data_IF_206832239792
#
_entry.id   IF_206832239792
#
_cell.length_a   1.000
_cell.length_b   1.000
_cell.length_c   1.000
_cell.angle_alpha   90.00
_cell.angle_beta   90.00
_cell.angle_gamma   90.00
#
_symmetry.space_group_name_H-M   'P 1'
#
loop_
_entity.id
_entity.type
_entity.pdbx_description
1 polymer ?
#
# COMPACT_ATOMS: atom_id res chain seq x y z
N UNK A 1 15.91 -6.86 -23.89
CA UNK A 1 17.25 -7.66 -24.70
C UNK A 1 16.09 -9.33 -24.18
N UNK A 2 16.33 -9.85 -24.96
CA UNK A 2 16.00 -10.91 -25.16
C UNK A 2 17.06 -11.85 -25.93
N UNK A 3 18.35 -12.32 -25.08
CA UNK A 3 19.16 -13.29 -25.51
C UNK A 3 18.91 -14.95 -26.11
N UNK A 4 17.61 -15.24 -25.38
CA UNK A 4 16.82 -16.76 -25.61
C UNK A 4 15.81 -16.30 -25.43
N UNK A 5 14.70 -17.04 -25.69
CA UNK A 5 13.39 -17.86 -25.63
C UNK A 5 13.42 -17.83 -23.51
N UNK A 6 14.55 -18.01 -23.03
CA UNK A 6 14.38 -18.42 -22.08
C UNK A 6 14.27 -16.99 -21.20
N UNK A 7 15.70 -15.91 -21.35
CA UNK A 7 15.62 -14.99 -20.58
C UNK A 7 15.26 -13.47 -21.20
N UNK A 8 14.61 -12.88 -20.01
CA UNK A 8 14.15 -11.08 -20.57
C UNK A 8 14.79 -10.35 -19.86
N UNK A 9 15.70 -9.45 -19.74
CA UNK A 9 16.10 -8.41 -19.55
C UNK A 9 16.05 -7.27 -19.89
N UNK A 10 15.85 -6.09 -18.59
CA UNK A 10 15.41 -5.12 -19.05
C UNK A 10 16.34 -3.77 -17.87
N UNK A 11 16.32 -2.41 -18.66
CA UNK A 11 17.29 -1.49 -17.79
C UNK A 11 16.61 -0.21 -18.10
N UNK A 12 16.32 0.63 -17.09
CA UNK A 12 16.36 1.77 -17.08
C UNK A 12 16.66 2.89 -16.28
N UNK A 13 17.24 4.01 -16.63
CA UNK A 13 16.92 5.15 -16.32
C UNK A 13 16.13 5.72 -16.01
N UNK A 14 15.75 7.36 -14.68
CA UNK A 14 14.94 7.44 -14.38
C UNK A 14 15.50 9.13 -14.18
N UNK A 15 14.78 10.15 -14.16
CA UNK A 15 15.07 11.39 -14.18
C UNK A 15 13.68 11.90 -13.47
N UNK A 16 13.69 12.48 -12.39
CA UNK A 16 12.81 13.46 -11.22
C UNK A 16 13.09 14.32 -10.96
N UNK A 17 12.06 15.44 -11.19
CA UNK A 17 12.30 16.58 -11.36
C UNK A 17 10.93 17.36 -10.57
N UNK A 18 10.92 18.26 -9.70
CA UNK A 18 9.52 18.27 -9.01
C UNK A 18 10.05 20.16 -8.62
N UNK A 19 9.22 21.14 -9.21
CA UNK A 19 8.98 22.33 -8.82
C UNK A 19 7.50 22.39 -7.81
N UNK A 20 7.89 23.00 -6.73
CA UNK A 20 6.74 23.48 -5.42
C UNK A 20 6.72 24.84 -5.18
N UNK A 21 6.10 25.40 -5.41
CA UNK A 21 5.92 27.12 -4.60
C UNK A 21 4.37 27.45 -3.88
N UNK A 22 4.05 27.45 -2.74
CA UNK A 22 3.08 27.90 -2.05
C UNK A 22 3.30 28.67 -0.90
N UNK A 23 2.73 29.22 -0.40
CA UNK A 23 2.53 29.94 1.19
C UNK A 23 3.24 28.96 2.03
N UNK A 24 3.91 29.84 3.37
CA UNK A 24 4.23 28.71 4.17
C UNK A 24 4.46 29.63 5.47
N UNK A 25 3.92 29.33 6.22
CA UNK A 25 3.75 30.25 7.89
C UNK A 25 5.34 30.65 8.16
N UNK A 26 5.74 32.08 8.70
CA UNK A 26 6.65 32.64 8.91
C UNK A 26 6.83 32.05 10.63
N UNK A 27 6.04 32.21 10.92
CA UNK A 27 5.29 32.12 12.60
C UNK A 27 4.80 31.25 13.11
N UNK A 28 5.14 30.51 14.35
CA UNK A 28 4.32 29.62 15.14
C UNK A 28 2.66 29.64 15.18
N UNK A 29 2.42 31.33 15.13
CA UNK A 29 1.15 31.56 14.82
C UNK A 29 0.41 31.53 13.56
N UNK A 30 0.83 31.39 13.07
CA UNK A 30 -0.02 31.31 11.72
C UNK A 30 -0.68 32.71 11.13
N UNK A 31 0.32 33.56 11.59
CA UNK A 31 -0.55 34.63 11.20
C UNK A 31 0.61 35.59 10.00
N UNK A 32 1.54 35.33 9.82
CA UNK A 32 2.06 35.88 8.17
C UNK A 32 2.67 34.64 7.44
N UNK A 33 2.31 34.77 6.14
CA UNK A 33 3.13 33.78 5.05
C UNK A 33 3.46 34.40 4.17
N UNK A 34 4.71 33.95 3.80
CA UNK A 34 5.83 33.87 2.73
C UNK A 34 5.61 32.94 1.74
N UNK A 35 5.83 33.42 0.50
CA UNK A 35 5.61 32.80 -0.83
C UNK A 35 6.61 31.83 -1.04
N UNK A 36 6.91 30.63 -0.68
CA UNK A 36 8.40 30.16 -0.73
C UNK A 36 8.36 29.16 -1.75
N UNK A 37 9.35 28.20 -2.65
CA UNK A 37 9.62 27.85 -3.44
C UNK A 37 10.81 26.58 -3.68
N UNK A 38 10.29 25.55 -3.54
CA UNK A 38 11.84 24.74 -4.21
C UNK A 38 11.62 23.84 -5.67
N UNK A 39 12.90 23.69 -5.80
CA UNK A 39 12.75 22.76 -6.89
C UNK A 39 13.93 21.60 -6.47
N UNK A 40 13.30 20.00 -6.62
CA UNK A 40 14.34 19.06 -5.99
C UNK A 40 14.27 18.24 -7.14
N UNK A 41 15.25 17.35 -7.34
CA UNK A 41 15.43 16.64 -8.88
C UNK A 41 16.45 15.39 -7.75
N UNK A 42 16.55 14.12 -8.54
CA UNK A 42 16.69 12.97 -8.40
C UNK A 42 17.07 11.99 -9.93
N UNK A 43 18.15 11.23 -9.88
CA UNK A 43 18.34 10.12 -10.75
C UNK A 43 18.10 8.56 -10.43
N UNK A 44 17.72 8.51 -10.93
CA UNK A 44 17.01 6.75 -10.55
C UNK A 44 17.49 5.92 -11.67
N UNK A 45 18.14 4.33 -11.58
CA UNK A 45 18.41 3.70 -12.30
C UNK A 45 18.08 2.09 -12.07
N UNK A 46 17.79 1.29 -12.88
CA UNK A 46 16.96 -0.31 -12.46
C UNK A 46 17.45 -1.29 -13.76
N UNK A 47 17.61 -2.58 -13.11
CA UNK A 47 17.61 -3.51 -13.78
C UNK A 47 16.67 -4.59 -13.67
N UNK A 48 16.36 -5.62 -14.40
CA UNK A 48 15.51 -6.42 -14.10
C UNK A 48 15.61 -8.02 -14.96
N UNK A 49 15.76 -8.96 -14.85
CA UNK A 49 16.05 -10.08 -15.38
C UNK A 49 14.95 -11.01 -14.99
N UNK A 50 14.76 -11.68 -16.00
CA UNK A 50 13.41 -12.74 -16.13
C UNK A 50 13.73 -14.07 -16.37
N UNK A 51 13.53 -15.49 -16.13
CA UNK A 51 14.06 -16.44 -15.96
C UNK A 51 12.93 -17.27 -16.82
N UNK A 52 12.84 -17.78 -17.71
CA UNK A 52 11.47 -18.90 -17.51
C UNK A 52 12.18 -20.30 -17.89
N UNK A 53 11.60 -20.79 -16.62
CA UNK A 53 12.25 -22.47 -15.74
C UNK A 53 11.49 -23.08 -16.80
N UNK A 54 10.28 -23.13 -17.01
CA UNK A 54 9.40 -23.71 -17.97
C UNK A 54 8.36 -23.73 -17.83
N UNK A 55 7.37 -24.02 -19.43
CA UNK A 55 6.23 -23.30 -19.39
C UNK A 55 5.17 -23.14 -18.37
N UNK A 56 4.55 -21.98 -18.02
CA UNK A 56 4.18 -21.40 -16.98
C UNK A 56 5.14 -20.87 -15.38
N UNK A 57 5.83 -21.34 -15.65
CA UNK A 57 6.96 -20.93 -14.38
C UNK A 57 8.55 -20.06 -14.74
N UNK A 58 8.25 -19.09 -13.75
CA UNK A 58 9.04 -18.10 -14.18
C UNK A 58 9.81 -17.32 -12.56
N UNK A 59 11.39 -16.87 -13.01
CA UNK A 59 11.50 -16.17 -11.92
C UNK A 59 12.38 -14.98 -12.47
N UNK A 60 11.87 -13.50 -11.22
CA UNK A 60 12.41 -12.57 -12.06
C UNK A 60 13.09 -11.58 -10.55
N UNK A 61 14.36 -11.75 -11.09
CA UNK A 61 15.24 -10.44 -10.00
C UNK A 61 14.74 -9.46 -10.65
N UNK A 62 14.83 -8.39 -9.92
CA UNK A 62 15.16 -6.84 -10.10
C UNK A 62 15.98 -6.22 -9.00
N UNK A 63 16.69 -4.91 -9.44
CA UNK A 63 17.18 -3.85 -8.83
C UNK A 63 16.74 -3.06 -9.04
N UNK A 64 16.38 -1.73 -7.92
CA UNK A 64 16.49 -0.41 -8.73
C UNK A 64 16.66 0.98 -7.33
N UNK A 65 17.80 1.40 -7.80
CA UNK A 65 17.75 2.72 -6.85
C UNK A 65 17.01 3.27 -7.23
N UNK A 66 15.39 3.87 -6.10
CA UNK A 66 14.21 4.36 -6.55
C UNK A 66 14.96 5.86 -5.52
N UNK A 67 14.16 7.15 -5.98
CA UNK A 67 13.65 8.30 -5.60
C UNK A 67 12.46 8.70 -5.08
N UNK A 68 11.41 8.56 -4.21
CA UNK A 68 10.31 9.18 -3.66
C UNK A 68 10.20 10.62 -3.50
N UNK A 69 9.67 11.45 -3.82
CA UNK A 69 10.07 12.73 -3.99
C UNK A 69 8.46 12.98 -2.92
N UNK A 70 8.87 14.24 -2.27
CA UNK A 70 8.37 14.69 -1.16
C UNK A 70 6.93 15.17 -1.81
N UNK A 71 5.73 14.67 -1.06
CA UNK A 71 4.47 15.37 -1.20
C UNK A 71 4.20 16.99 -1.29
N UNK A 72 3.28 17.59 -1.81
CA UNK A 72 3.13 18.79 -1.67
C UNK A 72 2.35 19.20 -0.03
N UNK A 73 1.70 18.18 0.32
CA UNK A 73 1.17 18.01 1.85
C UNK A 73 2.16 17.86 2.99
N UNK A 74 3.18 17.08 2.35
CA UNK A 74 4.75 16.70 3.26
C UNK A 74 4.96 17.78 3.40
N UNK A 75 5.04 18.62 2.60
CA UNK A 75 6.39 19.87 2.55
C UNK A 75 5.27 21.71 2.85
N UNK A 76 4.34 21.37 2.61
CA UNK A 76 3.37 22.66 2.83
C UNK A 76 2.23 22.59 3.93
N UNK A 77 2.19 21.10 4.51
CA UNK A 77 0.84 20.63 5.23
C UNK A 77 -0.77 20.84 4.40
N UNK A 78 -1.39 21.09 5.03
CA UNK A 78 -3.19 21.18 5.17
C UNK A 78 -3.03 22.68 6.07
N UNK A 79 -4.42 22.97 5.48
CA UNK A 79 -4.56 24.31 6.79
C UNK A 79 -4.89 24.12 8.17
N UNK A 80 -5.54 22.63 8.34
CA UNK A 80 -5.83 22.29 9.83
C UNK A 80 -4.86 21.37 10.64
N UNK A 81 -4.32 20.27 10.51
CA UNK A 81 -4.08 19.05 10.90
C UNK A 81 -2.67 18.11 10.84
N UNK A 82 -2.55 18.87 9.46
CA UNK A 82 -1.01 18.54 9.08
C UNK A 82 -0.21 19.97 9.00
N UNK A 83 1.32 19.86 9.64
CA UNK A 83 2.42 21.07 9.86
C UNK A 83 3.45 20.29 8.44
N UNK A 84 3.81 20.83 7.13
CA UNK A 84 4.70 20.55 6.58
C UNK A 84 5.94 21.24 6.98
N UNK A 85 6.81 20.44 5.93
CA UNK A 85 8.43 21.09 6.06
C UNK A 85 9.50 20.81 4.77
N UNK A 86 9.11 22.28 4.06
CA UNK A 86 9.83 22.47 3.12
C UNK A 86 10.94 21.71 3.06
N UNK A 87 11.75 21.79 3.81
CA UNK A 87 13.40 21.29 4.16
C UNK A 87 12.93 19.38 4.19
N UNK A 88 12.40 19.34 4.14
CA UNK A 88 12.02 17.44 3.45
C UNK A 88 12.83 17.07 2.83
N UNK A 89 13.94 16.07 2.64
CA UNK A 89 14.21 15.43 1.78
C UNK A 89 13.55 14.43 0.69
N UNK A 90 14.00 14.07 -0.67
CA UNK A 90 13.29 12.98 -1.34
C UNK A 90 14.45 11.77 -0.41
N UNK A 91 13.38 10.45 -0.01
CA UNK A 91 13.71 9.16 -0.02
C UNK A 91 14.39 8.64 -1.14
N UNK A 92 15.32 7.96 -0.76
CA UNK A 92 16.33 7.13 -1.66
C UNK A 92 16.72 5.95 -1.21
N UNK A 93 15.93 5.15 -1.62
CA UNK A 93 16.64 3.84 -1.89
C UNK A 93 16.38 2.76 -2.59
N UNK A 94 17.46 1.68 -2.27
CA UNK A 94 17.79 0.49 -2.92
C UNK A 94 16.70 -1.06 -2.54
N UNK A 95 16.60 -0.98 -3.33
CA UNK A 95 14.92 -1.89 -3.65
C UNK A 95 15.68 -3.36 -4.44
N UNK A 96 15.90 -4.65 -3.88
CA UNK A 96 15.67 -5.89 -4.80
C UNK A 96 14.39 -6.63 -4.11
N UNK A 97 13.93 -6.96 -5.44
CA UNK A 97 13.21 -8.45 -5.52
C UNK A 97 13.41 -9.27 -5.81
N UNK A 98 12.73 -10.78 -5.35
CA UNK A 98 12.96 -12.05 -5.96
C UNK A 98 11.43 -12.34 -6.27
N UNK A 99 10.40 -12.88 -7.66
CA UNK A 99 9.57 -13.05 -7.50
C UNK A 99 9.77 -14.67 -8.37
N UNK A 100 8.49 -15.30 -7.71
CA UNK A 100 8.50 -17.08 -8.54
C UNK A 100 7.27 -16.95 -8.65
N UNK A 101 6.96 -16.87 -9.75
CA UNK A 101 5.03 -17.49 -10.15
C UNK A 101 5.18 -18.62 -11.07
N UNK A 102 4.14 -19.10 -11.01
CA UNK A 102 3.43 -20.49 -11.59
C UNK A 102 2.20 -20.11 -12.24
N UNK A 103 2.13 -20.29 -13.74
CA UNK A 103 0.59 -20.51 -13.93
C UNK A 103 0.42 -21.47 -14.99
N UNK A 104 -0.56 -22.38 -14.92
CA UNK A 104 -0.95 -23.18 -15.33
C UNK A 104 -2.45 -23.49 -15.72
N UNK A 105 -3.02 -23.64 -17.18
CA UNK A 105 -4.52 -23.92 -17.29
C UNK A 105 -4.16 -25.18 -17.81
N UNK A 106 -5.46 -26.29 -17.51
CA UNK A 106 -5.43 -27.68 -17.93
C UNK A 106 -7.21 -28.28 -17.38
N UNK A 107 -7.61 -28.37 -18.86
CA UNK A 107 -9.36 -28.32 -18.77
C UNK A 107 -10.05 -27.21 -18.72
N UNK A 108 -10.77 -27.82 -17.47
CA UNK A 108 -11.60 -26.52 -17.12
C UNK A 108 -11.16 -25.93 -15.54
N UNK A 109 -9.57 -26.27 -15.43
CA UNK A 109 -8.77 -25.37 -14.14
C UNK A 109 -7.83 -24.62 -14.51
N UNK A 110 -7.57 -23.78 -13.97
CA UNK A 110 -6.65 -22.63 -13.95
C UNK A 110 -6.14 -22.37 -13.11
N UNK A 111 -5.08 -22.56 -12.80
CA UNK A 111 -3.59 -21.72 -11.15
C UNK A 111 -3.19 -21.00 -11.75
N UNK A 112 -3.12 -19.75 -10.62
CA UNK A 112 -1.85 -19.79 -10.56
C UNK A 112 -1.79 -19.12 -9.51
N UNK A 113 0.08 -18.85 -9.07
CA UNK A 113 0.58 -18.97 -7.80
C UNK A 113 1.73 -18.19 -7.75
N UNK A 114 2.33 -17.01 -6.87
CA UNK A 114 3.08 -16.36 -7.22
C UNK A 114 3.44 -16.31 -5.58
N UNK A 115 4.86 -15.86 -5.44
CA UNK A 115 5.98 -15.72 -4.09
C UNK A 115 6.84 -14.23 -4.78
N UNK A 116 7.07 -13.58 -3.87
CA UNK A 116 8.04 -12.92 -3.65
C UNK A 116 8.84 -12.18 -2.10
N UNK A 117 9.85 -11.83 -2.57
CA UNK A 117 10.38 -11.69 -1.27
C UNK A 117 11.17 -10.16 -1.45
N UNK A 118 11.21 -9.14 -0.94
CA UNK A 118 11.46 -7.76 -0.53
C UNK A 118 12.91 -7.16 -0.02
N UNK A 119 13.36 -6.89 -0.26
CA UNK A 119 14.43 -6.14 0.51
C UNK A 119 14.36 -4.69 -0.39
N UNK A 120 14.19 -3.57 0.67
CA UNK A 120 14.77 -2.15 0.48
C UNK A 120 15.12 -1.35 1.57
N UNK A 121 16.33 -1.06 1.13
CA UNK A 121 17.03 -0.48 2.37
C UNK A 121 16.77 1.43 1.66
N UNK A 122 16.12 2.21 2.43
CA UNK A 122 15.81 3.73 2.55
C UNK A 122 15.93 4.50 3.30
N UNK A 123 16.99 5.54 2.84
CA UNK A 123 17.18 6.73 3.50
C UNK A 123 16.46 7.54 3.53
N UNK A 124 16.95 8.76 4.15
CA UNK A 124 16.02 9.83 4.41
C UNK A 124 14.66 9.41 4.16
N UNK A 125 13.91 8.72 4.96
CA UNK A 125 12.85 8.63 4.66
C UNK A 125 12.11 8.80 5.66
N UNK A 126 10.86 9.42 5.03
CA UNK A 126 9.90 10.70 5.25
C UNK A 126 8.55 9.72 6.01
N UNK A 127 8.69 9.87 6.95
CA UNK A 127 7.57 9.46 8.65
C UNK A 127 6.54 10.59 8.63
N UNK A 128 5.47 10.28 8.94
CA UNK A 128 4.48 11.28 9.36
C UNK A 128 4.24 10.79 10.96
N UNK A 129 4.65 11.96 11.66
CA UNK A 129 4.46 11.59 13.45
C UNK A 129 3.36 12.42 13.60
N UNK A 130 3.05 11.70 14.41
CA UNK A 130 1.26 12.38 15.65
C UNK A 130 1.79 13.37 16.48
N UNK A 131 1.33 13.92 16.35
CA UNK A 131 1.91 15.72 17.76
C UNK A 131 0.46 15.69 18.21
N UNK A 132 1.05 16.19 19.49
CA UNK A 132 -0.64 17.23 20.30
C UNK A 132 -0.60 18.43 19.50
N UNK A 133 -1.14 19.25 18.64
CA UNK A 133 -1.78 20.13 18.57
C UNK A 133 -2.11 21.44 19.89
N UNK A 134 -2.27 22.19 20.02
CA UNK A 134 -2.61 23.20 20.79
C UNK A 134 -4.19 22.99 21.11
N UNK A 135 -4.61 23.11 21.74
CA UNK A 135 -6.46 23.23 22.12
C UNK A 135 -6.68 21.46 22.04
N UNK A 136 -5.96 20.55 22.56
CA UNK A 136 -6.15 18.92 22.58
C UNK A 136 -6.70 18.59 21.23
N UNK A 137 -6.28 19.01 19.82
CA UNK A 137 -6.20 18.08 18.74
C UNK A 137 -4.93 17.29 18.58
N UNK A 138 -5.18 16.49 18.01
CA UNK A 138 -4.10 15.62 17.47
C UNK A 138 -3.71 15.74 15.90
N UNK A 139 -2.67 16.38 15.55
CA UNK A 139 -2.06 16.65 14.52
C UNK A 139 -0.99 15.69 13.84
N UNK A 140 -0.68 16.37 12.17
CA UNK A 140 1.11 15.06 11.91
C UNK A 140 1.66 16.42 11.47
N UNK A 141 2.66 15.96 11.55
CA UNK A 141 3.73 16.25 11.10
C UNK A 141 4.67 15.49 10.60
N UNK A 142 5.51 16.15 8.96
CA UNK A 142 6.54 15.29 8.21
C UNK A 142 8.20 15.39 8.58
N UNK A 143 9.19 14.43 8.85
CA UNK A 143 10.09 14.36 9.17
C UNK A 143 10.79 13.36 8.14
N UNK A 144 12.10 13.92 7.51
CA UNK A 144 12.69 12.47 7.26
C UNK A 144 13.51 12.13 8.74
N UNK A 145 13.33 10.31 8.36
CA UNK A 145 13.26 9.94 9.71
C UNK A 145 15.11 8.91 9.79
N UNK A 146 15.87 9.08 8.57
CA UNK A 146 16.83 8.77 8.46
C UNK A 146 17.20 7.24 7.96
N UNK A 147 17.68 6.20 8.64
CA UNK A 147 17.72 4.66 7.70
C UNK A 147 16.41 4.14 8.44
N UNK A 148 15.85 3.43 6.70
CA UNK A 148 14.76 2.25 7.28
C UNK A 148 14.95 1.27 6.46
N UNK A 149 14.90 0.00 7.38
CA UNK A 149 15.31 -1.45 6.48
C UNK A 149 14.00 -1.88 6.52
N UNK A 150 13.36 -2.28 5.43
CA UNK A 150 12.04 -3.22 4.84
C UNK A 150 12.36 -4.87 4.22
N UNK A 151 11.59 -5.04 5.01
CA UNK A 151 12.05 -6.98 4.62
C UNK A 151 10.85 -8.00 4.78
N UNK A 152 10.23 -7.82 3.60
CA UNK A 152 9.03 -8.88 3.71
C UNK A 152 8.63 -9.85 2.47
N UNK A 153 7.56 -10.53 2.65
CA UNK A 153 7.39 -11.79 1.56
C UNK A 153 5.90 -11.71 1.10
N UNK A 154 5.63 -12.01 0.25
CA UNK A 154 4.31 -11.80 -0.05
C UNK A 154 4.02 -12.96 -0.92
N UNK A 155 2.50 -13.91 -0.63
CA UNK A 155 2.26 -14.91 -1.26
C UNK A 155 0.71 -14.51 -2.04
N UNK A 156 0.52 -15.11 -3.30
CA UNK A 156 -0.62 -15.18 -4.00
C UNK A 156 -0.99 -16.37 -4.33
N UNK A 157 -2.38 -16.53 -4.56
CA UNK A 157 -2.50 -17.97 -5.28
C UNK A 157 -4.20 -17.47 -5.96
N UNK A 158 -4.17 -17.95 -6.97
CA UNK A 158 -5.76 -17.80 -7.54
C UNK A 158 -5.90 -19.20 -8.54
N UNK A 159 -6.97 -19.91 -8.37
CA UNK A 159 -7.90 -20.72 -9.09
C UNK A 159 -8.78 -20.50 -9.59
N UNK A 160 -9.26 -21.14 -11.01
CA UNK A 160 -10.34 -20.93 -11.22
C UNK A 160 -10.63 -22.09 -11.82
N UNK A 161 -12.13 -22.72 -12.04
CA UNK A 161 -12.94 -23.77 -12.71
C UNK A 161 -13.61 -23.59 -13.58
N UNK A 162 -13.42 -23.41 -14.59
CA UNK A 162 -14.70 -23.32 -15.76
C UNK A 162 -14.68 -21.74 -16.17
N UNK A 163 -15.87 -21.47 -16.19
CA UNK A 163 -16.50 -20.20 -16.18
C UNK A 163 -17.22 -19.57 -15.04
N UNK A 164 -17.25 -20.37 -13.94
CA UNK A 164 -18.58 -20.20 -13.48
C UNK A 164 -17.52 -20.25 -11.54
N UNK A 165 -16.33 -20.46 -11.38
CA UNK A 165 -15.92 -20.75 -10.06
C UNK A 165 -14.37 -19.50 -10.22
N UNK A 166 -14.08 -18.53 -9.68
CA UNK A 166 -12.64 -18.19 -8.98
C UNK A 166 -12.71 -17.74 -7.67
N UNK A 167 -11.75 -18.27 -6.90
CA UNK A 167 -11.05 -18.07 -5.80
C UNK A 167 -9.44 -17.83 -5.93
N UNK A 168 -9.49 -16.68 -5.10
CA UNK A 168 -8.09 -15.88 -5.20
C UNK A 168 -7.79 -15.68 -3.40
N UNK A 169 -6.50 -15.31 -3.56
CA UNK A 169 -6.33 -14.27 -2.19
C UNK A 169 -4.73 -14.46 -2.19
N UNK A 170 -4.30 -13.20 -0.84
CA UNK A 170 -2.88 -12.97 -1.13
C UNK A 170 -2.75 -12.80 0.28
N UNK A 171 -1.29 -12.98 0.56
CA UNK A 171 -0.84 -12.86 2.15
C UNK A 171 0.59 -11.83 2.17
N UNK A 172 0.35 -10.84 2.58
CA UNK A 172 1.41 -10.37 2.75
C UNK A 172 2.50 -9.90 3.80
N UNK A 173 3.68 -10.03 4.10
CA UNK A 173 3.91 -9.79 5.96
C UNK A 173 5.56 -8.80 5.63
N UNK A 174 5.24 -7.74 5.57
CA UNK A 174 6.38 -6.72 6.00
C UNK A 174 6.40 -6.09 7.26
N UNK A 175 7.94 -6.21 7.32
CA UNK A 175 8.92 -5.63 8.37
C UNK A 175 9.11 -4.95 7.57
N UNK A 176 9.11 -3.30 8.58
CA UNK A 176 9.45 -2.20 8.33
C UNK A 176 10.14 -1.66 9.25
N UNK A 177 11.22 -1.62 9.48
CA UNK A 177 12.03 -0.90 11.06
C UNK A 177 13.31 0.26 10.88
N UNK A 178 13.22 0.78 11.32
CA UNK A 178 14.43 1.75 12.17
C UNK A 178 15.43 0.62 11.78
N UNK A 179 16.67 1.39 11.28
CA UNK A 179 17.76 1.06 10.67
C UNK A 179 19.01 2.33 11.15
N UNK A 180 18.36 2.98 12.01
CA UNK A 180 20.16 4.42 12.22
C UNK A 180 20.21 4.35 13.54
N UNK A 181 21.25 3.75 13.71
CA UNK A 181 22.00 3.27 15.47
C UNK A 181 22.38 4.29 15.74
N UNK A 182 22.37 5.75 15.85
CA UNK A 182 23.11 6.70 16.18
C UNK A 182 22.01 7.81 15.50
N UNK A 183 22.05 8.72 16.13
CA UNK A 183 21.07 9.89 16.39
C UNK A 183 21.53 11.37 16.57
N UNK A 184 21.13 12.42 16.26
CA UNK A 184 22.01 13.80 16.90
C UNK A 184 20.33 14.01 17.90
N UNK A 185 21.63 14.06 19.12
CA UNK A 185 20.86 14.10 20.85
C UNK A 185 20.48 15.65 20.58
N UNK A 186 19.48 16.56 21.44
CA UNK A 186 19.10 17.46 21.66
C UNK A 186 20.54 18.95 22.01
N UNK A 187 21.44 18.23 22.12
CA UNK A 187 22.36 19.06 22.89
C UNK A 187 23.56 19.03 21.39
N UNK A 188 23.22 18.46 20.06
CA UNK A 188 23.86 18.25 19.46
C UNK A 188 24.84 17.01 18.84
N UNK A 189 25.46 16.31 19.97
CA UNK A 189 26.04 15.33 20.28
C UNK A 189 25.67 13.88 19.70
N UNK A 190 26.43 13.15 18.97
CA UNK A 190 25.89 11.77 18.39
C UNK A 190 25.40 10.67 19.49
N UNK A 191 24.60 10.39 19.49
CA UNK A 191 23.67 9.68 20.65
C UNK A 191 23.35 7.91 20.13
N UNK A 192 23.18 7.15 20.96
CA UNK A 192 22.33 5.84 20.32
C UNK A 192 21.11 5.84 20.10
N UNK A 193 20.41 5.56 19.12
CA UNK A 193 19.24 5.46 18.78
C UNK A 193 18.13 4.54 20.09
N UNK A 194 17.57 4.78 20.78
CA UNK A 194 16.29 3.54 21.64
C UNK A 194 15.54 3.21 20.42
N UNK A 195 15.10 4.04 19.27
CA UNK A 195 14.11 3.05 18.00
C UNK A 195 15.26 2.08 17.37
N UNK A 196 16.19 1.95 17.14
CA UNK A 196 16.80 0.88 16.58
C UNK A 196 16.44 -0.43 16.86
N UNK A 197 16.15 -1.06 15.30
CA UNK A 197 15.32 -2.71 15.12
C UNK A 197 13.91 -2.10 15.89
N UNK A 198 13.21 -0.74 16.05
CA UNK A 198 12.08 -0.70 16.47
C UNK A 198 11.31 -0.91 15.08
N UNK A 199 9.56 -1.35 14.68
CA UNK A 199 8.99 -0.91 14.26
C UNK A 199 8.74 0.37 13.96
N UNK A 200 8.79 0.75 12.37
CA UNK A 200 8.15 2.41 12.20
C UNK A 200 6.76 2.38 12.62
N UNK A 201 6.56 3.19 13.60
CA UNK A 201 5.05 3.33 13.93
C UNK A 201 3.76 3.54 12.36
N UNK A 202 2.75 3.18 12.40
CA UNK A 202 1.39 3.87 12.14
C UNK A 202 1.69 3.23 10.39
N UNK A 203 2.49 2.01 10.22
CA UNK A 203 2.57 1.11 9.68
C UNK A 203 2.46 -0.43 9.51
N UNK A 204 1.25 -0.88 8.98
CA UNK A 204 0.70 -2.31 8.84
C UNK A 204 1.67 -2.93 8.15
N UNK A 205 2.03 -3.81 9.00
CA UNK A 205 3.01 -4.96 8.36
C UNK A 205 2.74 -6.69 8.21
N UNK A 206 1.45 -6.59 8.52
CA UNK A 206 0.89 -8.02 8.19
C UNK A 206 -0.64 -8.01 7.69
N UNK A 207 -1.32 -8.15 6.48
CA UNK A 207 -2.16 -8.38 5.67
C UNK A 207 -2.60 -9.35 4.76
N UNK A 208 -3.91 -9.46 4.33
CA UNK A 208 -4.12 -10.51 3.50
C UNK A 208 -5.60 -10.21 3.05
N UNK A 209 -5.72 -10.80 2.11
CA UNK A 209 -7.20 -10.34 1.53
C UNK A 209 -7.56 -12.05 0.73
N UNK A 210 -8.99 -12.18 0.54
CA UNK A 210 -9.57 -13.93 -0.02
C UNK A 210 -10.77 -13.38 -0.47
N UNK A 211 -10.82 -13.89 -1.71
CA UNK A 211 -12.22 -13.32 -3.01
C UNK A 211 -12.50 -14.91 -3.56
N UNK A 212 -13.73 -14.81 -3.05
CA UNK A 212 -14.62 -16.31 -3.65
C UNK A 212 -15.59 -15.72 -5.05
N UNK A 213 -15.55 -15.64 -6.25
CA UNK A 213 -16.69 -15.34 -7.41
C UNK A 213 -16.99 -16.57 -7.98
N UNK A 214 -18.40 -16.50 -7.64
CA UNK A 214 -19.73 -17.21 -8.69
C UNK A 214 -19.91 -16.56 -9.60
N UNK A 215 -20.31 -17.51 -11.19
CA UNK A 215 -20.85 -16.95 -12.26
C UNK A 215 -21.81 -17.90 -12.65
N UNK A 216 -22.80 -17.33 -12.81
CA UNK A 216 -24.00 -17.92 -13.43
C UNK A 216 -24.08 -17.73 -14.91
N UNK A 217 -23.80 -18.31 -16.05
CA UNK A 217 -23.76 -17.51 -17.62
C UNK A 217 -25.12 -18.25 -17.78
N UNK A 218 -25.79 -17.49 -19.05
CA UNK A 218 -27.68 -17.09 -19.46
C UNK A 218 -28.13 -18.12 -18.18
N UNK A 219 -28.39 -17.71 -16.88
CA UNK A 219 -29.27 -17.34 -15.98
C UNK A 219 -30.26 -16.81 -16.51
N UNK A 220 -31.65 -18.03 -16.69
CA UNK A 220 -32.92 -17.48 -17.01
C UNK A 220 -33.34 -16.71 -18.39
N UNK A 221 -31.87 -16.15 -19.50
CA UNK A 221 -31.99 -15.96 -20.45
C UNK A 221 -30.56 -15.89 -21.08
N UNK A 222 -30.13 -15.93 -22.27
CA UNK A 222 -29.16 -16.31 -22.90
C UNK A 222 -28.28 -14.84 -23.10
N UNK A 223 -26.94 -14.52 -22.69
CA UNK A 223 -26.40 -13.45 -22.38
C UNK A 223 -26.91 -12.51 -21.24
N UNK A 224 -27.39 -13.40 -20.19
CA UNK A 224 -27.18 -12.75 -18.87
C UNK A 224 -26.08 -13.54 -17.68
N UNK A 225 -25.75 -13.01 -17.02
CA UNK A 225 -24.86 -13.63 -15.83
C UNK A 225 -24.99 -13.19 -14.75
N UNK A 226 -25.52 -13.66 -13.78
CA UNK A 226 -25.47 -13.72 -12.36
C UNK A 226 -24.59 -13.78 -11.89
N UNK A 227 -23.38 -12.65 -10.87
CA UNK A 227 -22.66 -13.21 -10.23
C UNK A 227 -22.52 -12.79 -8.46
N UNK A 228 -22.24 -13.41 -8.23
CA UNK A 228 -21.57 -13.51 -6.61
C UNK A 228 -20.46 -13.59 -6.07
N UNK A 229 -19.82 -12.20 -5.10
CA UNK A 229 -18.53 -12.22 -4.99
C UNK A 229 -18.65 -11.76 -3.35
N UNK A 230 -18.02 -13.01 -2.68
CA UNK A 230 -17.64 -12.88 -1.48
C UNK A 230 -16.28 -12.00 -1.35
N UNK A 231 -15.43 -11.30 -0.59
CA UNK A 231 -14.47 -10.83 -0.57
C UNK A 231 -14.18 -10.17 1.19
N UNK A 232 -12.68 -10.34 1.27
CA UNK A 232 -12.58 -10.47 3.12
C UNK A 232 -11.19 -9.62 2.75
N UNK A 233 -10.90 -8.76 4.27
CA UNK A 233 -9.69 -8.68 4.51
C UNK A 233 -9.41 -8.37 5.49
N UNK A 234 -8.35 -8.68 5.98
CA UNK A 234 -7.41 -8.63 6.93
C UNK A 234 -6.17 -8.15 7.25
N UNK A 235 -5.87 -7.58 8.46
CA UNK A 235 -4.82 -5.98 8.72
C UNK A 235 -4.81 -6.71 10.48
N UNK A 236 -3.42 -6.83 10.66
CA UNK A 236 -3.32 -7.69 11.93
C UNK A 236 -2.88 -6.43 12.64
N UNK A 237 -3.18 -6.79 13.62
CA UNK A 237 -2.96 -5.11 14.89
C UNK A 237 -1.62 -4.56 14.84
N UNK A 238 -1.47 -2.69 14.82
CA UNK A 238 -0.01 -2.56 14.85
C UNK A 238 -0.55 -1.44 15.44
N UNK A 239 0.92 -0.64 16.28
CA UNK A 239 1.17 0.40 17.06
C UNK A 239 1.04 1.85 16.06
N UNK A 240 0.33 2.71 16.21
CA UNK A 240 0.02 4.37 15.85
C UNK A 240 1.02 4.94 16.34
N UNK A 241 1.71 4.55 17.70
CA UNK A 241 2.80 5.32 18.25
C UNK A 241 4.03 4.57 18.05
N UNK A 242 5.67 4.84 18.56
CA UNK A 242 6.76 4.63 18.73
C UNK A 242 6.90 3.89 19.71
N UNK A 243 7.40 2.51 19.05
CA UNK A 243 6.96 1.11 20.64
C UNK A 243 8.33 1.80 21.11
N UNK A 244 9.76 2.08 20.45
CA UNK A 244 10.96 2.74 21.52
C UNK A 244 10.87 3.65 22.54
N UNK A 245 9.68 3.64 22.51
CA UNK A 245 9.14 4.79 24.16
C UNK A 245 8.77 3.73 24.95
N UNK A 246 8.78 2.25 24.69
CA UNK A 246 7.99 1.59 26.13
C UNK A 246 6.58 1.14 25.68
N UNK A 247 6.24 1.83 24.80
CA UNK A 247 4.39 1.72 24.27
C UNK A 247 4.20 0.25 23.90
N UNK A 248 3.47 -0.53 24.99
CA UNK A 248 3.21 -2.04 24.24
C UNK A 248 1.55 -1.88 24.96
N UNK A 249 1.37 -0.77 25.38
CA UNK A 249 -0.03 -0.04 25.48
C UNK A 249 -0.71 -0.23 24.58
N UNK A 250 -2.28 -1.14 24.68
CA UNK A 250 -3.30 -1.32 23.70
C UNK A 250 -3.69 -0.10 23.51
N UNK A 251 -3.88 1.07 24.21
CA UNK A 251 -4.79 2.18 23.63
C UNK A 251 -3.68 3.01 22.44
N UNK A 252 -2.64 2.59 22.30
CA UNK A 252 -1.96 3.27 21.20
C UNK A 252 -1.79 1.97 19.84
N UNK A 253 -2.32 1.49 19.91
CA UNK A 253 -2.72 -0.10 19.17
C UNK A 253 -4.07 0.36 18.32
N UNK A 254 -3.57 0.18 16.51
CA UNK A 254 -4.96 -0.08 15.93
C UNK A 254 -5.03 -1.16 15.84
N UNK A 255 -6.39 -2.53 16.04
CA UNK A 255 -6.32 -3.51 16.80
C UNK A 255 -6.48 -4.22 15.33
N UNK A 256 -6.68 -5.58 15.56
CA UNK A 256 -7.06 -6.58 14.18
C UNK A 256 -8.00 -6.21 13.60
N UNK A 257 -8.60 -6.33 12.40
CA UNK A 257 -9.32 -5.69 12.00
C UNK A 257 -9.78 -7.09 10.85
N UNK A 258 -10.87 -7.52 10.88
CA UNK A 258 -11.51 -8.19 9.64
C UNK A 258 -12.41 -8.27 8.71
N UNK A 259 -12.01 -7.71 7.75
CA UNK A 259 -13.99 -7.13 7.03
C UNK A 259 -14.15 -7.88 6.00
N UNK A 260 -15.38 -8.45 6.07
CA UNK A 260 -16.76 -9.15 5.13
C UNK A 260 -17.20 -8.42 4.20
N UNK A 261 -17.26 -8.62 2.85
CA UNK A 261 -18.38 -8.16 1.79
C UNK A 261 -18.95 -9.48 0.94
N UNK A 262 -19.87 -8.97 0.46
CA UNK A 262 -20.97 -9.61 -0.26
C UNK A 262 -21.21 -8.75 -1.56
N UNK A 263 -21.38 -9.25 -2.70
CA UNK A 263 -21.94 -8.44 -3.89
C UNK A 263 -22.52 -9.51 -4.66
N UNK A 264 -23.66 -8.88 -4.55
CA UNK A 264 -24.41 -9.29 -5.78
C UNK A 264 -24.86 -8.36 -6.75
N UNK A 265 -24.49 -9.25 -8.22
CA UNK A 265 -24.80 -8.72 -9.67
C UNK A 265 -25.63 -8.88 -10.83
N UNK A 266 -26.00 -8.49 -11.41
CA UNK A 266 -26.98 -9.06 -12.73
C UNK A 266 -26.84 -8.43 -13.43
N UNK A 267 -26.09 -9.16 -14.54
CA UNK A 267 -25.46 -8.41 -16.33
C UNK A 267 -26.48 -9.01 -17.14
N UNK A 268 -27.66 -7.95 -17.85
CA UNK A 268 -28.49 -8.56 -18.24
C UNK A 268 -28.37 -7.97 -20.42
N UNK A 269 -28.87 -8.61 -20.81
CA UNK A 269 -28.51 -8.65 -22.87
C UNK A 269 -27.43 -8.30 -22.70
N UNK A 270 -26.25 -9.16 -22.81
CA UNK A 270 -24.71 -8.74 -22.69
C UNK A 270 -24.13 -8.12 -21.94
N UNK A 271 -24.37 -7.37 -20.73
CA UNK A 271 -23.67 -6.15 -19.88
C UNK A 271 -24.64 -4.80 -20.34
N UNK A 272 -25.12 -4.91 -21.05
CA UNK A 272 -26.58 -3.79 -21.60
C UNK A 272 -26.97 -2.83 -20.65
N UNK A 273 -27.32 -3.73 -19.46
CA UNK A 273 -27.64 -3.60 -18.10
C UNK A 273 -27.11 -3.98 -16.93
N UNK A 274 -26.77 -3.62 -15.75
CA UNK A 274 -25.72 -4.49 -14.88
C UNK A 274 -26.33 -3.52 -13.46
N UNK A 275 -27.16 -4.42 -12.66
CA UNK A 275 -27.82 -3.94 -11.49
C UNK A 275 -26.83 -4.54 -10.37
N UNK A 276 -26.01 -3.94 -9.35
CA UNK A 276 -25.34 -4.83 -8.34
C UNK A 276 -26.00 -4.29 -6.93
N UNK A 277 -26.01 -4.91 -5.83
CA UNK A 277 -26.25 -4.82 -4.69
C UNK A 277 -24.87 -5.08 -3.72
N UNK A 278 -24.31 -4.50 -3.16
CA UNK A 278 -23.47 -4.64 -2.17
C UNK A 278 -23.65 -4.37 -1.04
N UNK A 279 -22.77 -5.14 -0.11
CA UNK A 279 -22.84 -5.26 1.13
C UNK A 279 -21.75 -5.28 2.03
N UNK A 280 -20.99 -4.10 2.23
CA UNK A 280 -19.62 -3.50 3.28
C UNK A 280 -19.75 -4.21 4.52
N UNK A 281 -19.07 -5.16 5.08
CA UNK A 281 -19.23 -5.33 6.35
C UNK A 281 -19.90 -6.08 7.04
N UNK A 282 -20.46 -7.14 6.33
CA UNK A 282 -21.65 -7.65 6.43
C UNK A 282 -21.88 -7.90 8.30
N UNK A 283 -21.03 -8.75 8.74
CA UNK A 283 -20.77 -8.99 9.85
C UNK A 283 -20.85 -7.92 11.12
N UNK A 284 -20.34 -6.61 10.60
CA UNK A 284 -20.63 -5.31 11.47
C UNK A 284 -19.54 -5.48 12.44
N UNK A 285 -18.51 -5.75 12.32
CA UNK A 285 -17.17 -5.84 12.66
C UNK A 285 -16.86 -4.01 12.84
N UNK A 286 -15.94 -4.18 14.10
CA UNK A 286 -15.65 -2.69 14.56
C UNK A 286 -14.42 -2.23 13.47
N UNK A 287 -14.07 -1.54 12.66
CA UNK A 287 -13.30 -1.37 12.00
C UNK A 287 -12.70 0.47 12.02
N UNK A 288 -11.19 0.23 12.29
CA UNK A 288 -10.23 1.66 12.54
C UNK A 288 -9.26 2.04 10.95
N UNK A 289 -9.26 3.06 11.26
CA UNK A 289 -8.25 4.18 10.64
C UNK A 289 -7.05 3.99 11.03
N UNK A 290 -6.26 4.84 10.36
CA UNK A 290 -4.39 4.52 10.98
C UNK A 290 -4.23 5.81 12.18
N UNK A 291 -5.72 6.65 12.62
CA UNK A 291 -5.69 6.96 13.97
C UNK A 291 -6.42 6.11 14.97
N UNK A 292 -6.90 5.12 14.87
CA UNK A 292 -7.18 4.16 15.58
C UNK A 292 -8.77 4.88 15.90
N UNK A 293 -9.32 5.18 14.67
CA UNK A 293 -10.96 5.85 14.57
C UNK A 293 -11.79 5.11 14.00
N UNK A 294 -12.93 5.13 14.75
CA UNK A 294 -14.09 4.33 14.20
C UNK A 294 -14.25 4.35 12.61
N UNK A 295 -14.18 3.61 11.81
CA UNK A 295 -15.10 3.68 10.43
C UNK A 295 -16.53 3.07 10.43
N UNK A 296 -17.15 3.39 9.73
CA UNK A 296 -18.82 3.07 9.76
C UNK A 296 -18.76 1.73 9.78
N UNK A 297 -19.61 1.54 10.20
CA UNK A 297 -19.71 0.02 10.36
C UNK A 297 -20.59 -0.73 8.84
N UNK A 298 -21.67 -1.58 9.19
CA UNK A 298 -22.11 -2.19 7.75
C UNK A 298 -22.58 -1.07 7.07
N UNK A 299 -22.52 -1.50 5.62
CA UNK A 299 -22.80 -0.22 4.50
C UNK A 299 -23.69 -0.99 3.38
N UNK A 300 -24.69 -0.60 3.16
CA UNK A 300 -25.18 -1.13 1.72
C UNK A 300 -25.17 -0.17 0.57
N UNK A 301 -25.16 -0.66 -0.48
CA UNK A 301 -24.93 0.04 -2.00
C UNK A 301 -25.55 -0.63 -2.91
N UNK A 302 -26.41 0.17 -3.64
CA UNK A 302 -27.24 -0.26 -4.74
C UNK A 302 -26.83 0.34 -6.32
N UNK A 303 -25.89 -0.39 -7.68
CA UNK A 303 -25.78 0.42 -8.57
C UNK A 303 -26.59 -0.35 -9.63
N UNK A 304 -26.89 0.94 -10.49
CA UNK A 304 -27.41 0.71 -11.92
C UNK A 304 -26.25 1.09 -12.75
N UNK A 305 -26.05 0.42 -14.15
CA UNK A 305 -25.06 0.95 -14.91
C UNK A 305 -26.02 0.68 -16.52
N UNK A 306 -25.91 1.67 -16.71
CA UNK A 306 -26.70 1.27 -18.31
C UNK A 306 -25.42 1.40 -19.40
N UNK A 307 -25.32 0.98 -20.66
CA UNK A 307 -24.20 0.90 -21.61
C UNK A 307 -25.23 1.40 -22.64
N UNK A 308 -25.21 2.65 -23.35
CA UNK A 308 -25.43 3.35 -24.20
C UNK A 308 -24.38 3.33 -25.63
N UNK A 309 -24.75 2.29 -26.74
CA UNK A 309 -23.89 1.76 -27.78
C UNK A 309 -24.23 0.48 -28.21
N UNK A 310 -24.68 0.30 -29.37
CA UNK A 310 -24.68 -0.62 -30.80
C UNK A 310 -23.73 -1.84 -30.33
#
# INVERSE_FOLDING_TARGET
LMPSEKWNFSAFGKYYRQYVAGPMAEDDTGSNYVRTSRTVDSWGYGAAGTYFILSGLQAKLSYEKAYRLPTIEEMFGDEDLESGDIGIRPEKSDNINLNLSYSRSFGKHSVYVEGGVVYRNTKDYIQRNIQDLSGGKEGATYTNYGKVLTKGYNVSARYGFGRWLSVGGNFTQMNVRDNEKMQIGSTGNSVENLGYKARIPNVPYQFADFDVNFYWRDLWKKGNILSVTYDNQYMHSFSYYSQAIGSKNKDFMVPDQFSHNLTLSYSLKNGRYNISFECRNFTNEDLYDNFSLQKAGRAFYGKVRVHFGD
#
